data_IF_092952280811
#
_entry.id   IF_092952280811
#
_cell.length_a   1.000
_cell.length_b   1.000
_cell.length_c   1.000
_cell.angle_alpha   90.00
_cell.angle_beta   90.00
_cell.angle_gamma   90.00
#
_symmetry.space_group_name_H-M   'P 1'
#
loop_
_entity.id
_entity.type
_entity.pdbx_description
1 polymer ?
#
# COMPACT_ATOMS: atom_id res chain seq x y z
N UNK A 1 3.06 15.17 13.21
CA UNK A 1 3.26 16.32 13.93
C UNK A 1 2.68 16.26 14.98
N UNK A 2 1.14 15.82 15.05
CA UNK A 2 0.26 16.17 16.22
C UNK A 2 0.54 15.62 17.93
N UNK A 3 0.73 14.08 17.20
CA UNK A 3 1.05 12.86 17.87
C UNK A 3 2.45 13.33 18.80
N UNK A 4 3.21 13.00 18.17
CA UNK A 4 4.60 13.63 18.75
C UNK A 4 4.87 15.16 19.18
N UNK A 5 3.80 15.76 19.02
CA UNK A 5 3.85 16.73 20.01
C UNK A 5 3.33 16.82 21.12
N UNK A 6 2.65 16.05 21.24
CA UNK A 6 1.91 15.35 22.25
C UNK A 6 2.27 14.13 23.40
N UNK A 7 3.49 13.59 22.91
CA UNK A 7 3.71 12.45 23.59
C UNK A 7 5.32 12.14 24.01
N UNK A 8 5.80 13.01 23.00
CA UNK A 8 7.44 12.51 22.71
C UNK A 8 8.11 14.27 22.95
N UNK A 9 7.52 15.59 22.41
CA UNK A 9 8.32 16.75 22.25
C UNK A 9 9.04 16.83 24.23
N UNK A 10 8.25 16.90 24.87
CA UNK A 10 8.31 17.24 26.46
C UNK A 10 9.77 16.63 26.81
N UNK A 11 10.32 15.30 25.98
CA UNK A 11 11.42 14.56 26.37
C UNK A 11 12.48 15.17 25.55
N UNK A 12 12.18 16.21 24.65
CA UNK A 12 13.35 17.09 23.44
C UNK A 12 13.63 18.19 24.86
N UNK A 13 12.37 18.36 25.74
CA UNK A 13 12.85 20.17 25.98
C UNK A 13 12.00 20.78 25.82
N UNK A 14 10.61 20.28 24.85
CA UNK A 14 10.11 21.63 24.26
C UNK A 14 8.41 21.22 24.75
N UNK A 15 7.91 21.85 25.46
CA UNK A 15 6.85 22.59 25.97
C UNK A 15 5.87 23.17 25.39
N UNK A 16 4.52 22.02 25.02
CA UNK A 16 3.41 23.01 24.22
C UNK A 16 2.38 22.98 24.96
N UNK A 17 1.89 24.06 25.02
CA UNK A 17 0.56 24.53 25.89
C UNK A 17 -0.45 24.44 24.67
N UNK A 18 -1.94 23.98 25.23
CA UNK A 18 -3.50 24.15 24.42
C UNK A 18 -2.76 23.45 22.87
N UNK A 19 -2.26 22.49 23.03
CA UNK A 19 -2.30 21.31 21.58
C UNK A 19 -3.03 21.24 21.11
N UNK A 20 -4.17 21.31 19.76
CA UNK A 20 -5.23 21.15 19.07
C UNK A 20 -5.04 20.43 17.76
N UNK A 21 -6.30 19.89 17.19
CA UNK A 21 -6.15 19.84 16.01
C UNK A 21 -7.24 20.83 15.39
N UNK A 22 -7.13 21.17 14.13
CA UNK A 22 -7.95 22.00 13.19
C UNK A 22 -8.12 21.01 12.05
N UNK A 23 -9.03 20.24 12.14
CA UNK A 23 -9.37 19.09 10.82
C UNK A 23 -10.01 19.89 9.45
N UNK A 24 -10.47 21.13 9.80
CA UNK A 24 -10.96 21.46 8.26
C UNK A 24 -9.27 22.77 8.26
N UNK A 25 -8.73 22.84 8.44
CA UNK A 25 -7.10 23.27 8.16
C UNK A 25 -6.41 21.70 7.46
N UNK A 26 -6.35 20.89 8.43
CA UNK A 26 -5.57 19.35 8.18
C UNK A 26 -6.45 18.99 6.52
N UNK A 27 -7.64 19.21 6.29
CA UNK A 27 -8.47 18.68 5.04
C UNK A 27 -7.59 20.10 4.16
N UNK A 28 -8.13 20.71 4.30
CA UNK A 28 -7.78 22.03 3.18
C UNK A 28 -6.25 22.01 2.78
N UNK A 29 -5.52 21.64 4.18
CA UNK A 29 -3.99 21.28 3.21
C UNK A 29 -3.89 19.97 2.40
N UNK A 30 -4.48 19.05 2.87
CA UNK A 30 -4.61 17.51 1.79
C UNK A 30 -4.92 18.22 0.64
N UNK A 31 -6.06 18.95 0.37
CA UNK A 31 -6.87 19.34 -0.52
C UNK A 31 -5.87 19.94 -1.68
N UNK A 32 -4.87 21.08 -1.12
CA UNK A 32 -4.22 22.21 -1.84
C UNK A 32 -2.61 21.36 -2.24
N UNK A 33 -2.30 19.96 -1.54
CA UNK A 33 -1.44 19.30 -2.25
C UNK A 33 -1.85 18.69 -3.48
N UNK A 34 -2.97 17.79 -3.15
CA UNK A 34 -3.58 16.88 -4.38
C UNK A 34 -3.83 18.32 -5.08
N UNK A 35 -4.20 19.11 -5.33
CA UNK A 35 -4.11 20.68 -6.07
C UNK A 35 -3.34 20.54 -7.04
N UNK A 36 -2.30 20.96 -6.36
CA UNK A 36 -0.60 21.00 -6.62
C UNK A 36 -0.25 19.90 -7.78
N UNK A 37 -0.45 18.86 -7.07
CA UNK A 37 0.14 17.56 -8.10
C UNK A 37 -0.84 17.34 -8.64
N UNK A 38 -2.15 17.77 -8.97
CA UNK A 38 -2.59 17.26 -10.48
C UNK A 38 -2.66 18.21 -11.36
N UNK A 39 -2.29 19.60 -11.07
CA UNK A 39 -1.86 20.65 -11.46
C UNK A 39 -0.31 20.22 -12.64
N UNK A 40 0.43 19.74 -11.46
CA UNK A 40 1.78 19.39 -12.26
C UNK A 40 1.67 18.29 -13.10
N UNK A 41 0.47 17.40 -12.86
CA UNK A 41 0.22 16.70 -14.49
C UNK A 41 0.17 17.20 -15.63
N UNK A 42 -1.32 18.10 -15.53
CA UNK A 42 -1.68 18.70 -16.44
C UNK A 42 -0.44 20.01 -17.32
N UNK A 43 0.32 20.24 -16.51
CA UNK A 43 1.47 20.80 -16.87
C UNK A 43 2.56 19.81 -17.94
N UNK A 44 3.15 18.75 -17.44
CA UNK A 44 3.31 17.75 -17.83
C UNK A 44 2.69 17.27 -19.00
N UNK A 45 1.53 17.05 -19.23
CA UNK A 45 0.53 16.76 -20.91
C UNK A 45 0.83 17.79 -21.72
N UNK A 46 0.58 19.02 -21.23
CA UNK A 46 1.04 20.44 -22.20
C UNK A 46 2.36 20.49 -22.78
N UNK A 47 3.47 20.43 -21.40
CA UNK A 47 5.05 20.03 -22.42
C UNK A 47 5.32 19.05 -23.14
N UNK A 48 4.53 18.04 -22.94
CA UNK A 48 4.88 17.03 -23.97
C UNK A 48 4.02 16.65 -25.16
N UNK A 49 2.63 17.95 -25.01
CA UNK A 49 2.17 17.82 -26.09
C UNK A 49 0.99 16.67 -26.12
N UNK A 50 1.14 15.90 -25.10
CA UNK A 50 -0.39 14.98 -25.19
C UNK A 50 -1.64 15.73 -24.67
N UNK A 51 -2.64 14.68 -25.70
CA UNK A 51 -3.97 15.82 -25.57
C UNK A 51 -4.68 14.79 -24.65
N UNK A 52 -5.60 15.56 -23.20
CA UNK A 52 -6.20 15.15 -22.22
C UNK A 52 -7.59 15.21 -22.90
N UNK A 53 -8.12 13.92 -22.76
CA UNK A 53 -9.81 14.23 -23.06
C UNK A 53 -10.69 13.89 -21.51
N UNK A 54 -11.17 14.92 -21.57
CA UNK A 54 -12.18 14.36 -19.66
C UNK A 54 -13.22 14.02 -20.23
N UNK A 55 -13.75 12.45 -19.64
CA UNK A 55 -14.86 11.90 -19.81
C UNK A 55 -14.73 10.67 -19.59
N UNK A 56 -15.75 10.04 -19.39
CA UNK A 56 -16.04 8.08 -19.57
C UNK A 56 -15.64 8.08 -20.50
N UNK A 57 -14.22 7.15 -20.64
CA UNK A 57 -13.99 6.46 -22.26
C UNK A 57 -14.68 4.78 -22.14
N UNK A 58 -15.06 4.17 -23.93
CA UNK A 58 -15.61 3.29 -23.77
C UNK A 58 -15.23 3.04 -25.01
N UNK A 59 -14.88 1.72 -25.39
CA UNK A 59 -14.72 0.81 -26.86
C UNK A 59 -16.22 0.85 -27.66
N UNK A 60 -16.00 1.44 -28.59
CA UNK A 60 -16.71 0.78 -30.00
C UNK A 60 -16.10 -0.01 -30.70
N UNK A 61 -15.44 -0.32 -30.90
CA UNK A 61 -14.51 -1.44 -31.42
C UNK A 61 -13.03 -0.89 -30.79
N UNK A 62 -12.34 -2.44 -31.20
CA UNK A 62 -10.85 -2.51 -31.13
C UNK A 62 -10.04 -0.95 -31.30
N UNK A 63 -9.97 -0.63 -31.92
CA UNK A 63 -9.34 0.92 -32.50
C UNK A 63 -10.30 2.23 -31.87
N UNK A 64 -11.59 2.30 -31.72
CA UNK A 64 -12.29 3.13 -31.62
C UNK A 64 -12.35 3.77 -30.09
N UNK A 65 -12.65 4.64 -29.33
CA UNK A 65 -12.84 4.90 -28.19
C UNK A 65 -13.51 5.93 -27.88
N UNK A 66 -15.40 5.80 -27.75
CA UNK A 66 -15.90 6.90 -27.51
C UNK A 66 -16.05 7.85 -26.19
N UNK A 67 -15.78 8.85 -25.97
CA UNK A 67 -15.33 9.47 -24.71
C UNK A 67 -16.80 10.34 -24.61
N UNK A 68 -17.22 10.06 -23.79
CA UNK A 68 -18.83 10.45 -22.95
C UNK A 68 -18.40 11.57 -22.18
N UNK A 69 -19.01 12.51 -21.85
CA UNK A 69 -18.40 14.20 -21.36
C UNK A 69 -19.66 14.21 -20.55
N UNK A 70 -19.06 14.72 -19.27
CA UNK A 70 -20.36 15.33 -18.03
C UNK A 70 -21.40 15.51 -18.58
N UNK A 71 -21.69 16.87 -20.13
CA UNK A 71 -22.98 16.92 -20.49
C UNK A 71 -23.45 16.63 -21.38
N UNK A 72 -22.88 14.95 -21.37
CA UNK A 72 -23.64 13.71 -22.21
C UNK A 72 -23.13 13.91 -24.05
N UNK A 73 -22.42 14.89 -23.98
CA UNK A 73 -22.08 14.69 -25.49
C UNK A 73 -20.67 13.60 -25.89
N UNK A 74 -20.89 12.99 -26.91
CA UNK A 74 -19.81 11.97 -27.49
C UNK A 74 -18.47 12.36 -28.44
N UNK A 75 -17.31 12.07 -27.79
CA UNK A 75 -16.51 12.36 -29.26
C UNK A 75 -15.75 11.22 -29.68
N UNK A 76 -15.42 10.83 -30.53
CA UNK A 76 -14.86 9.91 -31.11
C UNK A 76 -13.64 9.74 -31.42
N UNK A 77 -12.34 8.66 -30.55
CA UNK A 77 -10.71 8.88 -30.96
C UNK A 77 -10.88 7.89 -31.07
N UNK A 78 -9.69 7.50 -32.28
CA UNK A 78 -9.22 6.57 -33.27
C UNK A 78 -7.93 6.04 -33.07
N UNK A 79 -7.36 5.29 -32.24
CA UNK A 79 -5.83 4.81 -32.06
C UNK A 79 -5.39 3.61 -32.84
N UNK A 80 -4.20 3.27 -33.34
CA UNK A 80 -3.44 2.23 -33.56
C UNK A 80 -3.48 0.91 -32.51
N UNK A 81 -2.53 1.71 -30.91
CA UNK A 81 -2.96 1.02 -30.11
C UNK A 81 -3.83 1.57 -28.98
N UNK A 82 -4.22 0.84 -27.88
CA UNK A 82 -4.83 1.42 -26.65
C UNK A 82 -4.85 1.31 -25.47
N UNK A 83 -4.07 1.94 -24.47
CA UNK A 83 -3.84 1.01 -22.89
C UNK A 83 -5.05 1.08 -22.38
N UNK A 84 -5.19 0.57 -21.70
CA UNK A 84 -6.29 0.06 -20.45
C UNK A 84 -5.46 0.42 -18.85
N UNK A 85 -6.02 1.79 -18.39
CA UNK A 85 -4.98 1.73 -16.96
C UNK A 85 -6.57 2.37 -15.90
N UNK A 86 -7.43 2.28 -16.21
CA UNK A 86 -8.99 2.73 -15.53
C UNK A 86 -9.19 2.58 -13.65
N UNK A 87 -7.58 1.68 -13.23
CA UNK A 87 -7.60 1.44 -12.04
C UNK A 87 -8.63 0.20 -10.84
N UNK A 88 -8.65 0.77 -10.16
CA UNK A 88 -9.56 -0.01 -9.27
C UNK A 88 -10.30 0.63 -8.04
N UNK A 89 -11.61 0.37 -7.67
CA UNK A 89 -12.31 1.02 -6.85
C UNK A 89 -12.30 0.02 -5.51
N UNK A 90 -12.71 0.11 -4.37
CA UNK A 90 -13.03 -0.40 -2.96
C UNK A 90 -13.77 -1.00 -3.05
N UNK A 91 -13.62 -2.61 -2.82
CA UNK A 91 -14.31 -3.66 -2.76
C UNK A 91 -15.76 -3.58 -2.35
N UNK A 92 -16.84 -3.58 -2.91
CA UNK A 92 -18.44 -3.89 -1.95
C UNK A 92 -18.59 -5.31 -1.65
N UNK A 93 -18.57 -5.51 -0.19
CA UNK A 93 -19.10 -6.80 -0.21
C UNK A 93 -20.92 -6.44 0.23
N UNK A 94 -21.53 -8.01 -0.53
CA UNK A 94 -23.28 -7.65 -0.64
C UNK A 94 -23.93 -7.59 0.53
N UNK A 95 -23.24 -7.69 1.55
CA UNK A 95 -23.82 -7.98 2.74
C UNK A 95 -23.74 -6.74 4.11
N UNK A 96 -22.61 -5.98 3.50
CA UNK A 96 -22.12 -4.31 4.01
C UNK A 96 -22.85 -3.23 3.42
N UNK A 97 -23.47 -2.76 3.70
CA UNK A 97 -24.10 -1.56 3.18
C UNK A 97 -23.17 -0.29 3.49
N UNK A 98 -22.74 0.13 2.11
CA UNK A 98 -21.72 1.55 2.29
C UNK A 98 -22.77 2.95 1.87
N UNK A 99 -23.00 3.02 3.51
CA UNK A 99 -23.73 4.87 3.50
C UNK A 99 -22.86 6.27 2.84
N UNK A 100 -21.81 5.73 2.50
CA UNK A 100 -21.51 6.97 2.11
C UNK A 100 -21.02 8.10 3.67
N UNK A 101 -21.79 8.06 4.47
CA UNK A 101 -22.25 8.63 5.59
C UNK A 101 -21.46 8.12 7.20
N UNK A 102 -21.59 6.63 7.50
CA UNK A 102 -21.22 6.47 8.48
C UNK A 102 -20.22 5.04 7.86
N UNK A 103 -21.01 4.14 7.58
CA UNK A 103 -19.95 3.33 7.00
C UNK A 103 -19.37 3.54 5.63
N UNK A 104 -18.56 4.04 5.55
CA UNK A 104 -17.84 4.97 4.65
C UNK A 104 -16.19 3.81 3.82
N UNK A 105 -15.90 4.37 2.64
CA UNK A 105 -14.34 3.34 2.23
C UNK A 105 -13.44 4.15 2.56
N UNK A 106 -11.93 4.19 2.10
CA UNK A 106 -10.82 5.00 1.94
C UNK A 106 -11.44 6.13 1.72
N UNK A 107 -12.07 6.18 0.42
CA UNK A 107 -12.65 7.44 0.07
C UNK A 107 -12.98 8.68 0.61
N UNK A 108 -14.26 8.27 1.93
CA UNK A 108 -15.42 9.26 2.56
C UNK A 108 -13.53 9.64 3.44
N UNK A 109 -13.31 8.47 4.23
CA UNK A 109 -12.33 8.36 5.33
C UNK A 109 -11.19 9.96 5.03
N UNK A 110 -10.89 10.17 3.95
CA UNK A 110 -10.02 10.40 3.50
C UNK A 110 -10.45 12.56 3.50
N UNK A 111 -12.03 12.53 3.80
CA UNK A 111 -12.41 14.11 3.64
C UNK A 111 -13.66 14.04 5.07
N UNK A 112 -13.18 13.44 6.25
CA UNK A 112 -14.16 13.30 7.21
C UNK A 112 -13.41 14.94 7.85
N UNK A 113 -14.71 15.62 8.60
CA UNK A 113 -14.80 16.89 8.86
C UNK A 113 -14.08 17.14 10.24
N UNK A 114 -14.29 15.88 11.12
CA UNK A 114 -14.10 15.85 12.60
C UNK A 114 -13.08 14.58 12.72
N UNK A 115 -12.86 14.83 14.24
CA UNK A 115 -12.46 13.76 14.53
C UNK A 115 -12.96 12.93 15.39
N UNK A 116 -13.22 11.27 15.10
CA UNK A 116 -14.22 10.90 15.34
C UNK A 116 -14.10 10.44 16.87
N UNK A 117 -14.69 9.91 17.80
CA UNK A 117 -14.23 8.88 19.30
C UNK A 117 -13.84 8.10 18.77
N UNK A 118 -14.75 7.48 18.13
CA UNK A 118 -14.67 5.60 18.23
C UNK A 118 -14.58 5.33 16.76
N UNK A 119 -14.19 4.41 16.18
CA UNK A 119 -13.66 3.86 14.66
C UNK A 119 -13.64 2.62 14.48
N UNK A 120 -14.28 1.60 13.99
CA UNK A 120 -14.25 0.31 13.68
C UNK A 120 -13.89 0.29 11.73
N UNK A 121 -12.33 -0.36 11.76
CA UNK A 121 -12.05 -0.25 10.89
C UNK A 121 -11.89 -1.91 10.41
N UNK A 122 -12.85 -2.59 9.18
CA UNK A 122 -13.21 -3.94 8.46
C UNK A 122 -12.14 -4.21 7.82
N UNK A 123 -10.79 -5.12 7.90
CA UNK A 123 -9.80 -5.42 6.96
C UNK A 123 -8.20 -4.73 7.75
N UNK A 124 -7.18 -5.74 7.84
CA UNK A 124 -6.24 -5.16 8.89
C UNK A 124 -5.24 -4.93 7.70
N UNK A 125 -5.89 -4.95 6.13
CA UNK A 125 -4.44 -4.85 5.36
C UNK A 125 -4.07 -3.06 5.18
N UNK A 126 -3.55 -2.86 4.07
CA UNK A 126 -2.58 -1.14 3.85
C UNK A 126 -3.21 0.12 4.03
N UNK A 127 -4.64 -0.25 3.45
CA UNK A 127 -5.16 0.96 3.59
C UNK A 127 -6.28 1.35 4.93
N UNK A 128 -6.68 -0.21 5.79
CA UNK A 128 -6.98 0.17 6.45
C UNK A 128 -6.37 0.32 8.06
N UNK A 129 -5.03 -0.05 7.66
CA UNK A 129 -3.96 0.16 8.92
C UNK A 129 -3.22 1.92 9.05
N UNK A 130 -3.36 2.30 7.63
CA UNK A 130 -3.04 3.42 7.27
C UNK A 130 -3.84 4.49 7.62
N UNK A 131 -5.32 4.79 7.22
CA UNK A 131 -6.15 5.61 7.71
C UNK A 131 -6.52 5.37 9.41
N UNK A 132 -6.28 4.22 9.77
CA UNK A 132 -6.94 3.83 10.94
C UNK A 132 -5.68 3.76 12.15
N UNK A 133 -4.61 4.04 11.55
CA UNK A 133 -3.77 4.66 12.55
C UNK A 133 -3.36 6.19 12.62
N UNK A 134 -3.99 6.71 11.29
CA UNK A 134 -4.14 8.43 10.98
C UNK A 134 -5.40 8.67 12.19
N UNK A 135 -5.85 8.60 12.52
CA UNK A 135 -6.84 8.26 13.31
C UNK A 135 -6.78 8.67 14.78
N UNK A 136 -6.57 7.38 14.90
CA UNK A 136 -5.79 6.54 16.20
C UNK A 136 -4.35 7.59 16.69
N UNK A 137 -3.87 8.68 16.00
CA UNK A 137 -2.63 9.39 15.96
C UNK A 137 -3.53 10.49 16.33
N UNK A 138 -4.51 10.79 16.26
CA UNK A 138 -5.77 12.08 16.36
C UNK A 138 -6.66 12.04 17.42
N UNK A 139 -5.98 10.60 18.22
CA UNK A 139 -7.33 10.54 19.35
C UNK A 139 -8.13 9.34 19.24
N UNK A 140 -8.96 9.32 18.09
CA UNK A 140 -9.82 7.78 17.64
C UNK A 140 -9.41 6.87 18.63
N UNK A 141 -10.73 5.94 19.15
CA UNK A 141 -10.33 4.53 19.71
C UNK A 141 -10.13 3.46 18.62
N UNK A 142 -9.50 3.10 18.26
CA UNK A 142 -9.74 2.48 16.24
C UNK A 142 -9.31 1.15 16.83
N UNK A 143 -10.52 0.17 16.36
CA UNK A 143 -10.43 -1.41 16.37
C UNK A 143 -10.76 -1.32 14.98
N UNK A 144 -9.76 -2.66 14.52
CA UNK A 144 -9.38 -3.33 13.07
C UNK A 144 -10.01 -4.58 13.58
N UNK A 145 -10.72 -5.41 12.67
CA UNK A 145 -11.55 -6.04 12.82
C UNK A 145 -11.08 -6.97 11.04
N UNK A 146 -10.10 -8.47 11.54
CA UNK A 146 -9.30 -8.78 9.82
C UNK A 146 -10.02 -10.49 10.28
N UNK A 147 -10.38 -10.99 9.04
CA UNK A 147 -10.83 -11.96 8.70
C UNK A 147 -9.29 -13.07 8.70
N UNK A 148 -8.96 -12.80 8.57
CA UNK A 148 -6.81 -13.74 8.58
C UNK A 148 -6.59 -13.55 9.88
N UNK A 149 -5.40 -14.42 10.21
CA UNK A 149 -5.30 -14.75 11.88
C UNK A 149 -3.86 -13.50 12.22
N UNK A 150 -3.34 -12.82 10.98
CA UNK A 150 -2.42 -11.29 10.67
C UNK A 150 -3.35 -10.44 10.19
N UNK A 151 -2.57 -8.95 10.89
CA UNK A 151 -2.26 -8.00 9.71
C UNK A 151 -1.17 -7.97 8.57
N UNK A 152 -1.94 -7.41 7.52
CA UNK A 152 -0.70 -7.23 6.16
C UNK A 152 -0.04 -8.23 5.89
N UNK A 153 -1.03 -9.44 5.70
CA UNK A 153 -0.59 -11.04 5.12
C UNK A 153 0.04 -11.28 4.33
N UNK A 154 -0.10 -10.28 3.53
CA UNK A 154 1.07 -10.25 2.09
C UNK A 154 2.39 -10.13 2.28
N UNK A 155 3.09 -9.70 3.33
CA UNK A 155 3.75 -9.17 3.40
C UNK A 155 4.69 -10.31 4.57
N UNK A 156 6.04 -10.30 4.63
CA UNK A 156 6.84 -11.20 5.65
C UNK A 156 6.24 -10.83 6.97
N UNK A 157 5.35 -12.63 7.78
CA UNK A 157 4.75 -12.65 9.06
C UNK A 157 5.48 -11.67 9.92
N UNK A 158 6.94 -11.22 10.54
CA UNK A 158 7.60 -11.01 11.05
C UNK A 158 7.38 -9.34 11.36
N UNK A 159 6.64 -8.63 10.10
CA UNK A 159 6.41 -7.24 9.57
C UNK A 159 4.94 -7.03 10.46
N UNK A 160 4.04 -8.00 10.10
CA UNK A 160 2.77 -7.95 10.51
C UNK A 160 2.60 -8.51 12.00
N UNK A 161 3.57 -9.23 12.53
CA UNK A 161 3.67 -9.25 14.23
C UNK A 161 3.67 -7.78 14.56
N UNK A 162 4.97 -7.39 14.09
CA UNK A 162 5.91 -6.27 15.15
C UNK A 162 4.76 -4.62 14.71
N UNK A 163 4.85 -4.79 13.52
CA UNK A 163 3.42 -3.59 13.18
C UNK A 163 2.06 -3.87 14.22
N UNK A 164 1.73 -4.75 14.41
CA UNK A 164 0.54 -5.05 15.28
C UNK A 164 1.04 -4.71 16.75
N UNK A 165 1.89 -5.07 17.34
CA UNK A 165 2.49 -4.53 18.22
C UNK A 165 2.96 -3.20 18.86
N UNK A 166 3.58 -2.77 17.94
CA UNK A 166 3.74 -1.27 17.84
C UNK A 166 2.63 -0.28 18.01
N UNK A 167 1.14 -0.78 17.21
CA UNK A 167 0.17 0.28 16.92
C UNK A 167 -0.68 0.17 18.13
N UNK A 168 -1.27 -1.25 18.78
CA UNK A 168 -1.49 -1.52 20.59
C UNK A 168 -0.80 -0.67 20.93
N UNK A 169 0.59 -0.97 21.40
CA UNK A 169 1.62 0.03 22.24
C UNK A 169 1.91 1.06 22.11
N UNK A 170 1.54 2.28 20.74
CA UNK A 170 1.73 3.15 20.96
C UNK A 170 0.53 3.99 20.94
N UNK A 171 -0.60 3.87 20.02
CA UNK A 171 -1.72 4.34 19.17
C UNK A 171 -3.01 3.58 20.17
N UNK A 172 -3.01 2.56 21.16
CA UNK A 172 -3.94 1.64 21.54
C UNK A 172 -4.88 0.91 20.75
N UNK A 173 -4.61 0.66 19.56
CA UNK A 173 -5.42 0.45 18.74
C UNK A 173 -5.34 -1.09 19.22
N UNK A 174 -7.12 -1.71 18.92
CA UNK A 174 -7.59 -3.07 19.26
C UNK A 174 -7.33 -4.06 18.16
N UNK A 175 -6.93 -5.05 18.15
CA UNK A 175 -6.77 -5.88 16.50
C UNK A 175 -7.89 -7.13 17.16
N UNK A 176 -8.85 -7.48 16.12
CA UNK A 176 -9.68 -8.63 16.65
C UNK A 176 -9.39 -9.67 15.16
N UNK A 177 -8.14 -10.07 15.42
CA UNK A 177 -7.86 -10.91 14.01
C UNK A 177 -8.56 -12.57 14.23
N UNK A 178 -9.05 -13.04 12.95
CA UNK A 178 -9.43 -14.47 12.75
C UNK A 178 -11.48 -14.05 13.44
N UNK A 179 -11.99 -12.75 13.29
CA UNK A 179 -12.87 -12.47 12.99
C UNK A 179 -13.94 -11.99 11.92
N UNK A 180 -14.79 -12.98 10.97
CA UNK A 180 -15.50 -12.72 10.17
C UNK A 180 -16.95 -11.92 10.28
N UNK A 181 -16.93 -10.46 9.52
CA UNK A 181 -17.71 -9.63 9.61
C UNK A 181 -18.89 -10.45 9.26
N UNK A 182 -19.91 -10.30 9.60
CA UNK A 182 -21.43 -10.60 9.43
C UNK A 182 -22.30 -9.75 8.88
N UNK A 183 -22.28 -8.54 9.19
CA UNK A 183 -23.03 -7.63 9.14
C UNK A 183 -22.55 -5.78 9.75
N UNK A 184 -23.08 -4.85 9.09
CA UNK A 184 -23.12 -3.65 9.62
C UNK A 184 -24.48 -2.66 9.94
N UNK A 185 -24.67 -2.00 10.64
CA UNK A 185 -26.00 -1.18 10.67
C UNK A 185 -25.58 -0.18 11.40
N UNK A 186 -26.38 0.91 11.03
CA UNK A 186 -26.69 2.43 11.26
C UNK A 186 -27.76 2.92 12.03
N UNK A 187 -27.54 3.05 13.32
CA UNK A 187 -28.72 3.55 14.15
C UNK A 187 -28.27 5.34 14.97
N UNK A 188 -28.76 6.23 14.00
CA UNK A 188 -28.69 7.58 14.49
C UNK A 188 -27.01 8.16 13.97
N UNK A 189 -26.49 8.25 15.11
CA UNK A 189 -24.72 8.32 14.80
C UNK A 189 -24.07 7.09 15.12
N UNK A 190 -24.68 6.10 15.71
CA UNK A 190 -23.54 5.04 16.08
C UNK A 190 -23.70 3.92 15.43
N UNK A 191 -22.84 3.55 14.78
CA UNK A 191 -22.73 2.05 13.84
C UNK A 191 -22.04 1.21 14.33
N UNK A 192 -23.07 -0.31 14.24
CA UNK A 192 -23.32 -0.86 14.93
C UNK A 192 -22.41 -2.44 14.05
N UNK A 193 -21.42 -2.74 14.25
CA UNK A 193 -20.67 -3.87 13.30
C UNK A 193 -21.05 -5.19 13.83
N UNK A 194 -21.07 -6.12 13.23
CA UNK A 194 -21.25 -7.96 13.98
C UNK A 194 -20.07 -8.51 13.48
N UNK A 195 -19.31 -9.09 13.84
CA UNK A 195 -18.45 -10.18 13.28
C UNK A 195 -18.50 -12.01 14.54
N UNK A 196 -18.31 -12.88 13.81
CA UNK A 196 -17.83 -14.07 14.19
C UNK A 196 -16.40 -14.30 14.50
N UNK A 197 -16.17 -14.38 15.59
CA UNK A 197 -15.01 -15.41 16.35
C UNK A 197 -14.60 -16.64 15.73
N UNK A 198 -13.12 -17.17 15.61
CA UNK A 198 -13.12 -18.34 15.08
C UNK A 198 -14.05 -19.46 15.95
N UNK A 199 -14.17 -19.42 17.10
CA UNK A 199 -15.22 -20.12 17.43
C UNK A 199 -16.78 -20.08 16.97
N UNK A 200 -16.83 -19.11 16.24
CA UNK A 200 -18.44 -18.63 15.44
C UNK A 200 -19.37 -17.81 16.95
N UNK A 201 -18.41 -17.39 18.00
CA UNK A 201 -19.46 -16.51 18.65
C UNK A 201 -19.75 -15.20 18.28
N UNK A 202 -20.24 -14.60 18.55
CA UNK A 202 -21.01 -13.54 17.94
C UNK A 202 -20.58 -12.31 18.47
N UNK A 203 -19.78 -11.03 17.91
CA UNK A 203 -18.93 -10.14 18.77
C UNK A 203 -19.83 -8.71 18.09
N UNK A 204 -20.58 -7.80 19.13
CA UNK A 204 -21.01 -6.80 18.43
C UNK A 204 -19.60 -5.16 19.19
N UNK A 205 -19.60 -4.52 17.78
CA UNK A 205 -18.75 -3.55 18.06
C UNK A 205 -19.38 -2.24 17.22
N UNK A 206 -19.54 -0.92 18.46
CA UNK A 206 -20.12 0.28 18.40
C UNK A 206 -19.24 0.86 18.43
N UNK A 207 -19.28 1.97 17.13
CA UNK A 207 -18.40 3.06 16.53
C UNK A 207 -19.24 4.52 15.98
N UNK A 208 -18.61 5.07 16.20
CA UNK A 208 -19.24 6.41 15.26
C UNK A 208 -19.02 6.51 13.87
N UNK A 209 -17.95 5.87 13.35
CA UNK A 209 -17.41 4.93 11.95
C UNK A 209 -17.28 3.76 11.94
N UNK A 210 -17.17 3.46 10.84
CA UNK A 210 -17.17 2.62 10.10
C UNK A 210 -16.35 2.43 8.59
N UNK A 211 -14.59 1.93 8.69
CA UNK A 211 -13.75 2.23 7.49
C UNK A 211 -13.98 1.14 6.94
N UNK A 212 -14.44 0.59 5.55
CA UNK A 212 -14.29 -0.86 4.87
C UNK A 212 -13.31 -0.97 3.82
N UNK A 213 -12.17 -1.32 4.33
CA UNK A 213 -10.93 -1.79 3.99
C UNK A 213 -10.36 -2.94 3.82
N UNK A 214 -11.48 -4.23 3.01
CA UNK A 214 -11.26 -4.99 2.54
C UNK A 214 -11.03 -5.47 1.40
N UNK A 215 -10.00 -4.72 0.67
CA UNK A 215 -9.70 -4.76 -0.80
C UNK A 215 -10.19 -3.94 -1.75
N UNK A 216 -9.81 -4.32 -2.91
CA UNK A 216 -10.13 -3.52 -4.25
C UNK A 216 -10.05 -4.56 -4.93
N UNK A 217 -11.23 -3.98 -6.27
CA UNK A 217 -11.72 -4.66 -7.34
C UNK A 217 -11.27 -3.73 -8.30
N UNK A 218 -10.59 -4.16 -9.64
CA UNK A 218 -10.48 -4.09 -10.74
C UNK A 218 -11.60 -3.33 -11.49
N UNK A 219 -11.51 -1.81 -11.90
CA UNK A 219 -12.55 -0.56 -12.59
C UNK A 219 -12.76 -0.60 -14.07
N UNK A 220 -13.63 -1.95 -14.64
CA UNK A 220 -14.03 -2.84 -15.54
C UNK A 220 -15.33 -2.34 -16.44
N UNK A 221 -16.31 -1.62 -15.62
CA UNK A 221 -17.66 -1.30 -15.74
C UNK A 221 -17.70 -0.38 -16.70
N UNK A 222 -18.61 -0.25 -17.80
CA UNK A 222 -18.98 0.30 -18.65
C UNK A 222 -17.51 0.63 -19.94
N UNK A 223 -16.92 -0.15 -20.13
CA UNK A 223 -15.66 0.29 -20.97
C UNK A 223 -16.06 -0.88 -21.95
N UNK A 224 -16.79 -1.62 -22.26
CA UNK A 224 -17.52 -1.92 -23.44
C UNK A 224 -16.36 -3.24 -24.14
N UNK A 225 -15.82 -3.67 -22.85
CA UNK A 225 -15.38 -4.76 -23.37
C UNK A 225 -15.43 -5.87 -24.24
N UNK A 226 -16.91 -6.10 -24.01
CA UNK A 226 -17.19 -7.53 -24.78
C UNK A 226 -17.64 -6.92 -26.02
N UNK A 227 -17.74 -5.80 -26.49
CA UNK A 227 -17.95 -5.17 -28.08
C UNK A 227 -16.38 -5.96 -28.86
N UNK A 228 -15.18 -5.79 -28.04
CA UNK A 228 -14.00 -6.19 -28.50
C UNK A 228 -13.24 -7.88 -28.05
N UNK A 229 -14.21 -8.27 -27.67
CA UNK A 229 -14.46 -9.72 -27.03
C UNK A 229 -13.59 -10.00 -25.97
N UNK A 230 -13.05 -9.10 -25.23
CA UNK A 230 -12.20 -8.78 -24.16
C UNK A 230 -13.60 -9.91 -22.64
N UNK A 231 -13.02 -10.95 -22.18
CA UNK A 231 -14.00 -10.96 -21.12
C UNK A 231 -12.90 -10.55 -19.99
N UNK A 232 -13.13 -10.08 -18.52
CA UNK A 232 -12.74 -9.89 -17.33
C UNK A 232 -12.95 -11.02 -16.78
N UNK A 233 -11.46 -11.58 -15.40
CA UNK A 233 -11.85 -12.68 -14.88
C UNK A 233 -13.28 -12.40 -13.69
N UNK A 234 -13.87 -13.60 -13.51
CA UNK A 234 -14.65 -13.60 -12.53
C UNK A 234 -14.61 -12.81 -11.23
N UNK A 235 -13.11 -13.89 -10.24
CA UNK A 235 -12.46 -13.10 -9.50
C UNK A 235 -11.77 -11.73 -9.52
N UNK A 236 -12.23 -10.87 -9.26
CA UNK A 236 -11.60 -9.32 -8.97
C UNK A 236 -11.45 -8.55 -10.16
N UNK A 237 -12.83 -9.02 -11.07
CA UNK A 237 -12.70 -8.34 -12.89
C UNK A 237 -11.63 -8.14 -13.72
N UNK A 238 -10.36 -8.51 -13.29
CA UNK A 238 -9.11 -8.65 -14.05
C UNK A 238 -9.03 -8.80 -15.35
N UNK A 239 -8.52 -7.46 -16.20
CA UNK A 239 -8.55 -8.11 -17.69
C UNK A 239 -7.01 -8.92 -17.75
N UNK A 240 -7.04 -10.25 -18.21
CA UNK A 240 -6.20 -11.28 -18.63
C UNK A 240 -5.28 -10.88 -19.60
N UNK A 241 -3.80 -10.41 -19.68
CA UNK A 241 -3.30 -10.21 -20.33
C UNK A 241 -2.04 -11.03 -20.76
N UNK A 242 -1.00 -10.85 -21.65
CA UNK A 242 0.52 -11.78 -22.05
C UNK A 242 1.20 -10.99 -21.19
N UNK A 243 2.30 -11.72 -21.36
CA UNK A 243 3.58 -11.18 -20.42
C UNK A 243 4.10 -10.03 -21.17
N UNK A 244 3.41 -8.89 -22.58
CA UNK A 244 3.69 -8.10 -22.99
C UNK A 244 2.64 -7.29 -22.38
N UNK A 245 1.63 -7.49 -21.59
CA UNK A 245 0.80 -6.51 -21.26
C UNK A 245 -0.21 -6.79 -22.37
N UNK A 246 -0.41 -7.13 -23.12
CA UNK A 246 -1.10 -7.50 -24.42
C UNK A 246 -2.35 -7.95 -23.85
N UNK A 247 -3.81 -7.30 -23.94
CA UNK A 247 -4.90 -8.83 -24.26
C UNK A 247 -4.84 -9.70 -25.30
N UNK A 248 -6.03 -9.91 -25.03
CA UNK A 248 -6.66 -11.43 -26.26
C UNK A 248 -6.53 -10.41 -28.08
N UNK A 249 -6.60 -9.06 -27.46
CA UNK A 249 -6.91 -8.30 -28.77
C UNK A 249 -5.78 -7.11 -29.26
N UNK A 250 -4.86 -7.69 -30.21
CA UNK A 250 -3.91 -6.83 -30.64
C UNK A 250 -4.05 -5.77 -30.88
N UNK A 251 -3.16 -5.03 -30.22
CA UNK A 251 -3.32 -3.60 -30.46
C UNK A 251 -3.89 -3.41 -28.81
N UNK A 252 -4.37 -3.64 -28.32
CA UNK A 252 -5.31 -3.43 -26.78
C UNK A 252 -4.40 -3.97 -25.69
N UNK A 253 -3.77 -3.04 -24.39
CA UNK A 253 -3.24 -3.48 -23.75
C UNK A 253 -3.79 -2.68 -22.32
N UNK A 254 -3.20 -3.66 -20.89
CA UNK A 254 -4.20 -3.45 -19.39
C UNK A 254 -2.59 -3.39 -18.47
N UNK A 255 -2.49 -2.39 -17.89
CA UNK A 255 -1.66 -2.47 -17.25
C UNK A 255 -2.13 -1.62 -15.88
N UNK A 256 -1.60 -1.77 -14.54
CA UNK A 256 -1.82 -1.33 -13.17
C UNK A 256 -2.65 -2.05 -12.43
N UNK A 257 -3.86 -1.51 -11.58
CA UNK A 257 -4.51 -2.12 -10.82
C UNK A 257 -5.80 -3.19 -11.58
N UNK A 258 -6.29 -2.97 -12.85
CA UNK A 258 -7.13 -3.69 -13.43
C UNK A 258 -6.43 -4.64 -14.02
N UNK A 259 -5.28 -5.31 -14.10
CA UNK A 259 -4.65 -6.65 -14.28
C UNK A 259 -4.37 -7.28 -13.35
N UNK A 260 -3.45 -8.45 -13.35
CA UNK A 260 -3.29 -9.10 -12.21
C UNK A 260 -1.80 -8.92 -11.36
N UNK A 261 -1.80 -9.09 -10.23
CA UNK A 261 -0.50 -8.52 -9.45
C UNK A 261 -0.95 -7.39 -8.42
N UNK A 262 -0.10 -6.68 -7.81
CA UNK A 262 -0.04 -6.00 -6.80
C UNK A 262 -0.91 -4.42 -7.02
N UNK A 263 -1.73 -3.83 -6.44
CA UNK A 263 -2.28 -2.66 -6.92
C UNK A 263 -1.75 -1.10 -6.40
N UNK A 264 -0.55 -1.01 -7.22
CA UNK A 264 0.59 0.06 -6.63
C UNK A 264 0.72 0.51 -7.68
N UNK A 265 0.86 2.20 -7.51
CA UNK A 265 0.99 3.46 -8.45
C UNK A 265 2.78 3.05 -9.12
N UNK A 266 3.36 3.01 -7.93
CA UNK A 266 4.97 2.88 -9.30
C UNK A 266 4.88 1.27 -10.00
N UNK A 267 4.43 0.43 -9.51
CA UNK A 267 3.82 -1.03 -10.85
C UNK A 267 3.21 -0.50 -12.03
N UNK A 268 2.30 0.34 -11.70
CA UNK A 268 1.69 0.72 -12.89
C UNK A 268 2.11 2.00 -13.83
N UNK A 269 3.10 2.30 -12.92
CA UNK A 269 4.19 3.74 -14.04
C UNK A 269 5.08 2.46 -14.51
N UNK A 270 5.84 1.75 -14.14
CA UNK A 270 6.56 1.33 -14.73
C UNK A 270 6.02 0.17 -15.48
N UNK A 271 5.15 -0.12 -15.56
CA UNK A 271 4.16 -0.92 -16.60
C UNK A 271 3.81 -0.37 -17.69
N UNK A 272 3.03 0.86 -17.67
CA UNK A 272 3.00 2.16 -18.44
C UNK A 272 4.20 2.56 -19.05
N UNK A 273 5.66 2.59 -18.57
CA UNK A 273 6.57 2.88 -19.23
C UNK A 273 7.08 1.69 -20.55
N UNK A 274 6.77 0.54 -19.43
CA UNK A 274 7.27 -0.59 -20.57
C UNK A 274 5.92 -0.92 -21.63
N UNK A 275 4.99 -0.72 -21.68
CA UNK A 275 4.12 -0.70 -22.24
C UNK A 275 4.43 0.09 -23.81
N UNK A 276 4.82 1.69 -23.30
CA UNK A 276 5.05 2.14 -24.42
C UNK A 276 6.62 2.07 -25.00
N UNK A 277 7.63 1.39 -24.34
CA UNK A 277 8.75 1.61 -24.98
C UNK A 277 8.68 0.08 -26.31
N UNK A 278 7.46 -0.94 -25.52
CA UNK A 278 7.01 -1.98 -26.43
C UNK A 278 6.81 -1.45 -27.74
N UNK A 279 5.54 -0.48 -27.73
CA UNK A 279 4.77 -0.21 -28.89
C UNK A 279 5.96 0.90 -29.50
N UNK A 280 7.08 1.26 -29.53
CA UNK A 280 7.88 2.16 -30.21
C UNK A 280 8.93 1.01 -30.70
N UNK A 281 8.64 -0.33 -30.04
CA UNK A 281 9.94 -1.95 -30.54
C UNK A 281 11.39 -1.51 -29.88
N UNK A 282 10.98 -1.33 -28.27
CA UNK A 282 12.13 -1.38 -27.67
C UNK A 282 12.30 -2.66 -27.13
N UNK A 283 12.81 -2.99 -25.88
CA UNK A 283 13.42 -4.91 -25.34
C UNK A 283 12.74 -4.07 -24.01
N UNK A 284 11.84 -3.29 -23.05
CA UNK A 284 12.14 -3.23 -21.84
C UNK A 284 12.03 -4.55 -20.58
N UNK A 285 12.00 -4.57 -19.78
CA UNK A 285 11.91 -5.46 -18.88
C UNK A 285 10.90 -4.90 -17.66
N UNK A 286 10.24 -5.43 -17.00
CA UNK A 286 10.13 -5.57 -15.38
C UNK A 286 10.54 -6.78 -14.46
N UNK A 287 11.00 -6.92 -13.47
CA UNK A 287 10.84 -7.70 -12.63
C UNK A 287 10.26 -7.41 -11.56
N UNK A 288 8.92 -8.22 -11.65
CA UNK A 288 7.46 -8.35 -10.62
C UNK A 288 8.53 -8.65 -9.06
N UNK A 289 8.99 -9.66 -9.32
CA UNK A 289 9.37 -9.55 -7.72
C UNK A 289 10.75 -8.58 -7.08
N UNK A 290 10.73 -7.31 -7.28
CA UNK A 290 11.46 -6.52 -7.15
C UNK A 290 10.86 -4.75 -7.44
N UNK A 291 9.34 -5.26 -7.04
CA UNK A 291 8.13 -4.43 -6.97
C UNK A 291 8.12 -4.12 -5.24
N UNK A 292 8.43 -2.80 -4.64
CA UNK A 292 8.73 -2.96 -3.51
C UNK A 292 7.16 -2.73 -2.86
N UNK A 293 6.81 -3.67 -1.84
CA UNK A 293 5.38 -2.93 -0.88
C UNK A 293 5.83 -2.18 0.08
N UNK A 294 4.77 -0.71 0.50
CA UNK A 294 5.03 -0.16 1.41
C UNK A 294 3.58 -0.03 2.40
N UNK A 295 3.77 0.24 4.17
CA UNK A 295 2.57 0.73 4.33
C UNK A 295 3.18 1.86 5.33
N UNK A 296 2.42 2.86 4.72
CA UNK A 296 2.57 4.35 5.11
C UNK A 296 1.86 4.54 6.72
N UNK A 297 2.19 3.75 7.31
CA UNK A 297 1.97 3.67 9.22
C UNK A 297 3.01 4.27 9.50
N UNK A 298 3.31 4.63 11.03
CA UNK A 298 4.48 4.92 12.19
C UNK A 298 4.85 3.85 12.99
N UNK A 299 5.70 3.42 12.86
CA UNK A 299 6.71 3.15 12.00
C UNK A 299 6.10 3.29 10.63
N UNK A 300 7.31 3.22 9.30
CA UNK A 300 6.36 2.28 8.20
C UNK A 300 6.89 1.19 7.76
N UNK A 301 6.30 0.44 7.35
CA UNK A 301 6.65 -1.05 6.76
C UNK A 301 7.08 -1.11 5.47
N UNK A 302 8.12 -1.81 4.84
CA UNK A 302 8.41 -1.89 3.32
C UNK A 302 9.23 -3.35 3.21
N UNK A 303 8.86 -3.97 2.27
CA UNK A 303 9.33 -5.27 1.73
C UNK A 303 9.66 -5.19 0.02
N UNK A 304 10.39 -5.95 -0.07
CA UNK A 304 11.00 -6.40 -1.54
C UNK A 304 11.29 -7.83 -1.88
N UNK A 305 11.09 -8.71 -2.71
CA UNK A 305 11.50 -10.16 -3.37
C UNK A 305 10.14 -11.22 -2.25
N UNK A 306 11.19 -11.91 -1.90
CA UNK A 306 10.38 -13.06 -1.44
C UNK A 306 10.56 -13.06 -0.08
N UNK A 307 9.55 -13.54 0.74
CA UNK A 307 8.87 -13.25 2.17
C UNK A 307 9.58 -14.61 2.71
N UNK A 308 9.87 -15.18 3.68
CA UNK A 308 10.16 -16.00 4.67
C UNK A 308 9.94 -17.81 4.66
N UNK A 309 8.23 -17.02 4.63
CA UNK A 309 7.23 -17.87 4.33
C UNK A 309 6.99 -18.56 3.08
N UNK A 310 7.80 -17.74 2.10
CA UNK A 310 7.31 -17.87 0.58
C UNK A 310 8.39 -19.11 0.30
N UNK A 311 9.90 -18.54 0.53
CA UNK A 311 11.43 -19.78 0.61
C UNK A 311 10.57 -20.73 0.83
N UNK A 312 10.60 -21.12 2.25
CA UNK A 312 10.10 -22.10 3.19
C UNK A 312 9.21 -22.98 1.83
N UNK A 313 7.77 -22.21 1.29
CA UNK A 313 7.28 -23.05 1.19
C UNK A 313 7.59 -23.53 -0.75
N UNK A 314 8.53 -23.10 -0.98
CA UNK A 314 9.53 -23.22 -2.18
C UNK A 314 10.52 -24.73 -2.08
N UNK A 315 10.33 -24.42 -0.37
CA UNK A 315 11.97 -25.46 0.06
C UNK A 315 13.29 -24.73 -0.20
N UNK A 316 13.13 -23.28 -0.62
CA UNK A 316 14.69 -22.98 -1.00
C UNK A 316 15.36 -22.68 0.69
N UNK A 317 16.69 -22.86 0.58
CA UNK A 317 17.54 -22.88 1.62
C UNK A 317 18.03 -21.58 1.82
N UNK A 318 17.55 -21.15 2.74
CA UNK A 318 18.08 -19.22 3.31
C UNK A 318 19.14 -19.57 4.17
N UNK A 319 19.86 -18.05 4.43
CA UNK A 319 20.45 -17.56 5.78
C UNK A 319 19.06 -16.30 6.20
N UNK A 320 19.12 -16.30 7.26
CA UNK A 320 18.38 -15.01 7.48
C UNK A 320 19.12 -13.84 8.73
N UNK A 321 19.37 -12.32 8.30
CA UNK A 321 19.80 -11.52 8.99
C UNK A 321 19.28 -10.74 9.89
N UNK A 322 19.00 -10.61 10.77
CA UNK A 322 17.98 -8.95 11.27
C UNK A 322 19.12 -8.30 12.46
N UNK A 323 18.48 -6.55 12.37
CA UNK A 323 18.89 -5.93 13.59
C UNK A 323 17.70 -4.90 13.75
N UNK A 324 18.17 -4.79 14.62
CA UNK A 324 16.34 -3.78 15.57
C UNK A 324 17.37 -2.53 15.45
N UNK A 325 16.19 -1.43 15.50
CA UNK A 325 16.32 0.04 15.49
C UNK A 325 17.14 0.64 16.72
N UNK A 326 16.38 -0.37 17.50
CA UNK A 326 17.01 -0.09 19.22
C UNK A 326 18.42 0.40 19.26
N UNK A 327 19.43 -0.50 18.47
CA UNK A 327 20.71 -1.13 18.14
C UNK A 327 21.22 0.51 17.71
N UNK A 328 20.45 1.11 16.83
CA UNK A 328 20.43 1.98 16.04
C UNK A 328 21.07 3.69 16.62
N UNK A 329 22.40 4.22 16.77
CA UNK A 329 22.67 5.67 17.41
C UNK A 329 21.84 6.57 16.57
N UNK A 330 21.30 6.79 15.30
CA UNK A 330 20.59 7.55 14.54
C UNK A 330 18.82 7.37 15.27
N UNK A 331 18.52 5.93 15.83
CA UNK A 331 17.05 5.68 15.60
C UNK A 331 16.70 6.09 17.57
N UNK A 332 18.26 6.10 18.01
CA UNK A 332 18.00 6.64 19.66
C UNK A 332 17.78 8.15 19.62
N UNK A 333 18.65 8.50 18.51
CA UNK A 333 18.73 10.60 18.72
C UNK A 333 17.42 10.33 18.53
N UNK A 334 16.85 10.44 17.79
CA UNK A 334 15.18 10.29 16.95
C UNK A 334 14.08 10.07 17.98
N UNK A 335 13.95 9.08 18.93
CA UNK A 335 13.48 8.41 19.61
C UNK A 335 12.21 7.11 18.55
N UNK A 336 13.12 7.11 17.49
CA UNK A 336 12.91 6.22 16.35
C UNK A 336 12.91 4.68 16.77
N UNK A 337 12.61 4.21 17.38
CA UNK A 337 13.50 2.63 18.05
C UNK A 337 12.51 1.66 17.80
N UNK A 338 11.34 1.57 17.62
CA UNK A 338 10.49 0.39 17.37
C UNK A 338 10.90 -0.41 16.00
N UNK A 339 11.27 -1.63 15.46
CA UNK A 339 11.07 -2.12 14.49
C UNK A 339 12.64 -2.64 14.33
N UNK A 340 12.62 -3.16 12.92
CA UNK A 340 13.87 -3.79 12.65
C UNK A 340 14.26 -3.64 10.80
N UNK A 341 15.16 -4.46 10.75
CA UNK A 341 15.82 -4.54 8.99
C UNK A 341 15.95 -5.71 9.10
N UNK A 342 15.74 -6.90 7.98
CA UNK A 342 15.89 -8.55 7.61
C UNK A 342 15.95 -8.46 6.34
N UNK A 343 17.34 -9.25 5.82
CA UNK A 343 17.54 -9.90 5.47
C UNK A 343 17.36 -11.51 5.03
N UNK A 344 17.13 -11.36 3.96
CA UNK A 344 17.33 -13.33 3.46
C UNK A 344 17.97 -13.46 2.72
N UNK A 345 18.88 -14.30 2.44
CA UNK A 345 20.09 -14.18 1.37
C UNK A 345 20.21 -15.91 0.93
N UNK A 346 20.22 -16.36 -0.25
CA UNK A 346 20.25 -17.65 -0.87
C UNK A 346 21.37 -18.73 0.35
N UNK A 347 21.58 -19.38 0.93
CA UNK A 347 22.62 -20.50 1.73
C UNK A 347 23.75 -20.58 1.03
N UNK A 348 23.88 -20.92 -0.13
CA UNK A 348 24.82 -21.13 -0.84
C UNK A 348 25.63 -20.07 -1.71
N UNK A 349 24.82 -19.05 -2.46
CA UNK A 349 25.10 -18.09 -3.60
C UNK A 349 25.10 -16.93 -2.88
N UNK A 350 25.01 -16.64 -1.45
CA UNK A 350 24.46 -15.59 -0.77
C UNK A 350 23.74 -13.83 -1.76
N UNK A 351 22.96 -14.68 -2.79
CA UNK A 351 22.73 -13.61 -3.51
C UNK A 351 21.11 -13.40 -2.36
N UNK A 352 20.77 -11.89 -2.66
CA UNK A 352 19.99 -11.41 -1.38
C UNK A 352 18.07 -11.88 -2.01
N UNK A 353 17.88 -12.57 -1.41
CA UNK A 353 16.44 -13.26 -1.97
C UNK A 353 15.55 -12.62 -1.49
N UNK A 354 15.16 -11.20 -0.23
CA UNK A 354 14.65 -10.52 -0.08
C UNK A 354 15.16 -9.60 1.30
N UNK A 355 14.35 -8.23 1.59
CA UNK A 355 14.41 -7.40 2.50
C UNK A 355 13.21 -7.18 2.94
N UNK A 356 13.24 -6.89 4.70
CA UNK A 356 11.84 -6.70 4.91
C UNK A 356 12.29 -6.00 6.26
N UNK A 357 11.55 -4.80 6.28
CA UNK A 357 11.72 -3.53 7.49
C UNK A 357 10.64 -2.96 8.13
N UNK A 358 10.36 -2.56 9.31
CA UNK A 358 9.71 -1.94 9.98
C UNK A 358 10.47 -0.90 11.47
N UNK A 359 10.21 0.35 10.63
CA UNK A 359 11.43 1.13 11.11
C UNK A 359 11.12 3.00 10.51
N UNK A 360 11.66 3.41 10.85
CA UNK A 360 12.45 5.04 10.52
C UNK A 360 12.36 4.93 8.99
N UNK A 361 11.53 5.66 8.29
CA UNK A 361 12.22 5.88 6.97
C UNK A 361 12.31 4.44 5.95
N UNK A 362 11.56 3.45 6.77
CA UNK A 362 11.32 2.09 5.80
C UNK A 362 11.22 2.59 4.31
N UNK A 363 9.95 3.42 3.99
CA UNK A 363 10.01 2.95 2.52
C UNK A 363 10.54 3.61 1.44
N UNK A 364 11.50 5.08 2.14
CA UNK A 364 12.93 5.07 1.46
C UNK A 364 13.69 4.50 1.30
N UNK A 365 14.45 3.98 2.50
CA UNK A 365 15.82 2.74 2.76
C UNK A 365 15.20 1.48 1.74
N UNK A 366 14.06 0.94 1.59
CA UNK A 366 13.60 -0.08 0.81
C UNK A 366 14.58 0.08 -0.51
N UNK A 367 14.48 1.30 -1.18
CA UNK A 367 15.25 1.47 -2.58
C UNK A 367 16.70 1.06 -2.16
N UNK A 368 17.42 0.84 -2.15
CA UNK A 368 18.70 0.58 -2.02
C UNK A 368 18.94 -1.01 -1.81
N UNK A 369 17.89 -1.62 -1.29
CA UNK A 369 17.55 -3.05 -1.33
C UNK A 369 17.34 -3.51 -2.58
N UNK A 370 16.34 -2.88 -3.06
CA UNK A 370 15.86 -2.77 -4.92
C UNK A 370 17.04 -3.16 -5.54
N UNK A 371 17.60 -1.75 -5.28
CA UNK A 371 18.68 -1.51 -6.54
C UNK A 371 19.70 -2.57 -5.78
N UNK A 372 20.11 -2.85 -4.68
CA UNK A 372 21.65 -4.40 -4.84
C UNK A 372 20.57 -5.51 -5.42
N UNK A 373 19.13 -5.83 -5.03
CA UNK A 373 18.75 -7.04 -5.71
C UNK A 373 18.65 -7.08 -7.07
N UNK A 374 18.10 -6.04 -7.82
CA UNK A 374 18.42 -5.70 -9.29
C UNK A 374 19.66 -6.07 -9.57
N UNK A 375 20.89 -5.61 -9.12
CA UNK A 375 22.07 -6.16 -9.80
C UNK A 375 22.73 -7.52 -9.01
N UNK A 376 21.77 -8.00 -8.85
CA UNK A 376 22.04 -9.86 -8.23
C UNK A 376 22.68 -9.24 -6.86
N UNK A 377 22.77 -8.70 -6.15
CA UNK A 377 23.86 -8.35 -4.72
C UNK A 377 24.08 -9.85 -3.94
N UNK A 378 25.11 -9.96 -3.54
CA UNK A 378 25.38 -10.23 -1.91
C UNK A 378 24.82 -9.88 -1.20
N UNK A 379 24.54 -10.74 -0.01
CA UNK A 379 24.01 -10.23 1.41
C UNK A 379 25.51 -9.80 1.77
N UNK A 380 27.04 -10.05 1.42
CA UNK A 380 28.06 -9.61 1.86
C UNK A 380 28.40 -8.81 0.79
N UNK A 381 28.33 -8.53 -0.30
CA UNK A 381 28.25 -6.95 -1.23
C UNK A 381 27.71 -5.66 -0.22
N UNK A 382 26.48 -5.92 0.09
CA UNK A 382 26.12 -4.73 1.22
C UNK A 382 26.44 -4.75 2.01
N UNK A 383 27.08 -5.95 3.04
CA UNK A 383 27.35 -5.78 4.54
C UNK A 383 28.82 -4.63 4.31
N UNK A 384 29.72 -5.27 2.85
CA UNK A 384 31.13 -4.56 2.83
C UNK A 384 31.02 -2.76 2.07
N UNK A 385 29.39 -2.19 2.07
CA UNK A 385 29.55 -1.09 1.13
C UNK A 385 29.97 -0.38 2.44
N UNK A 386 30.14 1.00 2.37
CA UNK A 386 30.28 2.11 4.01
C UNK A 386 28.79 2.66 3.68
N UNK A 387 28.74 2.48 4.40
CA UNK A 387 27.21 3.44 5.05
C UNK A 387 27.54 4.67 5.81
N UNK A 388 27.08 5.84 5.57
CA UNK A 388 27.19 6.96 6.47
C UNK A 388 26.57 6.82 8.04
N UNK A 389 27.63 7.21 8.77
CA UNK A 389 27.21 7.06 10.10
C UNK A 389 26.91 8.97 10.50
N UNK A 390 25.57 8.81 11.85
CA UNK A 390 24.74 8.10 12.02
C UNK A 390 23.88 8.16 11.14
N UNK A 391 23.45 6.82 10.56
CA UNK A 391 21.86 6.56 9.38
C UNK A 391 20.96 5.88 10.05
N UNK A 392 19.67 5.96 9.37
CA UNK A 392 19.02 4.76 9.50
C UNK A 392 19.69 3.67 8.42
N UNK A 393 20.09 3.71 7.45
CA UNK A 393 20.71 2.76 6.17
C UNK A 393 21.60 1.73 6.94
N UNK A 394 22.29 2.13 8.03
CA UNK A 394 23.35 1.00 8.64
C UNK A 394 22.81 -0.17 9.01
N UNK A 395 21.08 0.30 9.58
CA UNK A 395 20.39 -1.20 9.82
C UNK A 395 20.19 -1.96 8.47
N UNK A 396 20.32 -1.87 7.29
CA UNK A 396 20.48 -2.75 5.94
C UNK A 396 21.78 -3.64 6.25
N UNK A 397 22.99 -2.49 6.77
CA UNK A 397 24.50 -3.12 6.41
C UNK A 397 24.38 -4.34 7.41
N UNK A 398 24.20 -4.07 8.89
CA UNK A 398 23.71 -4.87 10.37
C UNK A 398 22.86 -6.24 9.73
N UNK A 399 21.94 -6.04 9.05
CA UNK A 399 21.27 -7.15 8.98
C UNK A 399 21.60 -8.09 7.74
N UNK A 400 22.64 -7.76 6.84
CA UNK A 400 23.11 -8.38 5.80
C UNK A 400 24.49 -8.66 6.57
N UNK A 401 25.25 -8.22 7.65
CA UNK A 401 26.57 -8.49 8.28
C UNK A 401 25.67 -9.96 9.37
N UNK A 402 25.09 -9.60 9.65
CA UNK A 402 24.00 -10.95 10.38
C UNK A 402 23.62 -12.16 9.33
N UNK A 403 23.25 -12.20 8.24
CA UNK A 403 23.49 -12.62 7.54
C UNK A 403 23.94 -13.42 7.16
N UNK A 404 25.31 -13.10 6.95
CA UNK A 404 26.50 -13.44 6.18
C UNK A 404 27.07 -14.18 7.68
N UNK A 405 26.82 -14.95 8.03
CA UNK A 405 28.02 -16.15 9.21
C UNK A 405 27.39 -15.15 10.57
N UNK A 406 26.83 -14.71 11.10
CA UNK A 406 26.10 -14.01 11.96
C UNK A 406 27.14 -12.41 12.56
N UNK A 407 27.94 -12.63 11.45
CA UNK A 407 28.64 -11.21 11.64
C UNK A 407 28.55 -9.58 12.00
N UNK A 408 27.24 -9.79 12.08
CA UNK A 408 26.23 -8.00 12.44
C UNK A 408 27.72 -7.94 14.19
N UNK A 409 28.06 -6.26 14.02
CA UNK A 409 29.13 -5.63 14.88
C UNK A 409 27.99 -4.95 16.18
N UNK A 410 27.10 -4.85 16.28
CA UNK A 410 26.12 -3.91 16.95
C UNK A 410 25.29 -4.57 17.73
N UNK A 411 25.23 -5.69 17.60
CA UNK A 411 23.81 -6.28 18.28
C UNK A 411 24.26 -6.99 19.60
#
# INVERSE_FOLDING_TARGET
HFHNAAHTFTTHGINIKDLKVDMKQMIARKDDVVAQNTAGITYLFKKNKIDAYEGVGSFEDKNTIIVTKADGSTEKLTAKNVIIATGSKPTALPFLPIDKKRIITSTEALTLKEVPKTMVVIGGGVIGLELGSVYARLGTKVTVVEFAPSIIGTMDAGLGKELQRVLKKSLGMEFLTNHKVTGASVKGKVVTVTADNAKGEAVKLEADYCIVAVGRTAYTAGLGLEKIGITPEERGNKIPVNDHLETAVKGVYAIGDVIKGAMLAHKAEDEGIYVAETIAGQKPHINYNLIPGVVYTWPEVASVGQTEEQLKAAGVKYKAGSFPFKASGRAKASMDTDGFVKVLADEKTDEILGVHMIGPRAADMIAEAVVAMEFRASAEDVARICHAHPTYTEALKEAALAATENRAIHI
#
